data_IF_927434168475
#
_entry.id   IF_927434168475
#
_cell.length_a   1.000
_cell.length_b   1.000
_cell.length_c   1.000
_cell.angle_alpha   90.00
_cell.angle_beta   90.00
_cell.angle_gamma   90.00
#
_symmetry.space_group_name_H-M   'P 1'
#
loop_
_entity.id
_entity.type
_entity.pdbx_description
1 polymer ?
#
# COMPACT_ATOMS: atom_id res chain seq x y z
N UNK A 1 -6.11 14.92 -20.84
CA UNK A 1 -7.06 14.25 -20.96
C UNK A 1 -7.52 13.80 -19.73
N UNK A 2 -8.36 13.75 -19.05
CA UNK A 2 -8.13 13.63 -17.49
C UNK A 2 -9.51 12.02 -17.89
N UNK A 3 -9.08 10.93 -18.06
CA UNK A 3 -9.57 9.63 -18.28
C UNK A 3 -9.83 9.28 -17.32
N UNK A 4 -11.02 9.06 -17.23
CA UNK A 4 -11.66 7.99 -16.10
C UNK A 4 -11.58 6.50 -16.75
N UNK A 5 -10.86 6.07 -16.50
CA UNK A 5 -10.28 4.77 -17.02
C UNK A 5 -11.36 3.84 -16.02
N UNK A 6 -12.26 3.06 -16.08
CA UNK A 6 -13.05 2.31 -15.48
C UNK A 6 -12.24 1.24 -14.81
N UNK A 7 -11.06 1.19 -14.59
CA UNK A 7 -9.57 0.53 -14.17
C UNK A 7 -9.73 1.20 -12.55
N UNK A 8 -10.60 2.14 -11.93
CA UNK A 8 -10.29 2.79 -10.65
C UNK A 8 -12.08 1.77 -10.15
N UNK A 9 -11.95 0.93 -10.24
CA UNK A 9 -12.81 0.02 -9.23
C UNK A 9 -12.43 -1.25 -9.01
N UNK A 10 -11.32 -1.43 -9.73
CA UNK A 10 -10.32 -2.74 -9.39
C UNK A 10 -9.39 -2.60 -8.59
N UNK A 11 -8.98 -1.47 -8.55
CA UNK A 11 -7.32 -0.96 -7.76
C UNK A 11 -7.69 -0.92 -6.06
N UNK A 12 -6.58 -1.19 -5.35
CA UNK A 12 -6.27 -1.27 -4.20
C UNK A 12 -5.00 -0.90 -3.77
N UNK A 13 -4.65 -0.59 -2.39
CA UNK A 13 -3.74 0.21 -2.15
C UNK A 13 -3.31 -0.88 -0.50
N UNK A 14 -1.86 -1.59 -0.25
CA UNK A 14 -1.04 -1.60 0.61
C UNK A 14 -0.77 -0.58 1.63
N UNK A 15 -1.63 -0.46 2.81
CA UNK A 15 -1.03 0.26 3.76
C UNK A 15 -0.05 -0.10 4.75
N UNK A 16 0.98 0.69 5.08
CA UNK A 16 1.81 0.56 6.09
C UNK A 16 1.03 2.06 7.15
N UNK A 17 0.81 1.72 8.37
CA UNK A 17 0.34 2.95 9.33
C UNK A 17 1.17 3.37 10.42
N UNK A 18 1.88 4.02 10.58
CA UNK A 18 2.97 4.65 11.30
C UNK A 18 2.30 5.55 12.39
N UNK A 19 2.56 5.40 13.95
CA UNK A 19 1.62 6.06 14.74
C UNK A 19 3.45 6.95 15.30
N UNK A 20 2.96 8.45 15.92
CA UNK A 20 3.95 9.52 15.82
C UNK A 20 5.37 9.14 16.35
N UNK A 21 5.21 8.42 17.11
CA UNK A 21 6.62 8.29 17.14
C UNK A 21 7.23 7.51 16.24
N UNK A 22 7.29 6.48 15.51
CA UNK A 22 7.73 6.10 14.31
C UNK A 22 7.47 7.17 13.62
N UNK A 23 6.66 8.08 13.43
CA UNK A 23 7.02 9.18 12.17
C UNK A 23 8.57 9.88 12.63
N UNK A 24 8.98 9.52 13.93
CA UNK A 24 10.46 10.41 13.83
C UNK A 24 11.55 9.07 13.61
N UNK A 25 11.54 7.97 13.87
CA UNK A 25 12.47 7.14 12.85
C UNK A 25 12.28 6.49 12.22
N UNK A 26 11.34 5.94 12.03
CA UNK A 26 11.15 5.04 10.38
C UNK A 26 10.23 5.49 9.30
N UNK A 27 9.75 6.56 9.43
CA UNK A 27 8.72 7.41 8.16
C UNK A 27 9.32 7.34 7.28
N UNK A 28 10.70 8.33 7.47
CA UNK A 28 11.75 8.59 5.71
C UNK A 28 12.21 7.18 5.45
N UNK A 29 12.62 6.20 6.17
CA UNK A 29 13.21 5.24 5.61
C UNK A 29 12.35 4.75 4.97
N UNK A 30 10.80 4.14 5.58
CA UNK A 30 10.24 3.25 4.94
C UNK A 30 9.32 4.05 3.64
N UNK A 31 9.50 5.14 3.49
CA UNK A 31 9.17 5.78 2.64
C UNK A 31 10.35 6.02 1.33
N UNK A 32 11.85 6.38 1.63
CA UNK A 32 12.87 5.83 0.89
C UNK A 32 12.51 4.07 0.40
N UNK A 33 12.65 3.36 1.13
CA UNK A 33 12.55 1.89 0.98
C UNK A 33 11.74 1.44 -0.27
N UNK A 34 10.28 1.97 0.42
CA UNK A 34 9.15 2.25 -1.09
C UNK A 34 9.44 2.49 -2.63
N UNK A 35 10.00 3.71 -2.71
CA UNK A 35 10.53 4.41 -3.70
C UNK A 35 11.75 3.69 -4.24
N UNK A 36 12.47 2.73 -3.54
CA UNK A 36 13.32 2.11 -4.25
C UNK A 36 12.97 0.84 -4.60
N UNK A 37 11.92 0.28 -3.61
CA UNK A 37 10.96 -0.97 -4.41
C UNK A 37 9.96 -0.42 -5.72
N UNK A 38 9.80 0.44 -6.42
CA UNK A 38 9.33 0.87 -7.32
C UNK A 38 10.03 1.21 -8.29
N UNK A 39 11.47 2.05 -8.19
CA UNK A 39 12.16 2.18 -9.21
C UNK A 39 13.13 0.56 -9.49
N UNK A 40 13.19 -0.13 -8.80
CA UNK A 40 13.75 -1.84 -8.91
C UNK A 40 12.91 -2.87 -9.40
N UNK A 41 12.12 -2.38 -9.51
CA UNK A 41 10.58 -3.08 -10.21
C UNK A 41 10.54 -4.60 -9.33
N UNK A 42 10.85 -4.43 -7.76
CA UNK A 42 11.42 -5.29 -6.85
C UNK A 42 9.82 -6.76 -6.43
N UNK A 43 9.37 -6.54 -7.22
CA UNK A 43 7.84 -6.95 -7.09
C UNK A 43 7.52 -8.11 -7.96
N UNK A 44 9.34 -8.88 -8.55
CA UNK A 44 8.97 -9.95 -9.58
C UNK A 44 7.83 -10.12 -10.78
N UNK A 45 7.16 -10.73 -11.14
CA UNK A 45 6.09 -10.79 -12.40
C UNK A 45 5.24 -10.00 -12.12
N UNK A 46 4.79 -9.43 -10.99
CA UNK A 46 3.86 -8.92 -10.50
C UNK A 46 3.95 -7.30 -10.19
N UNK A 47 4.79 -6.64 -11.18
CA UNK A 47 5.60 -5.21 -10.64
C UNK A 47 4.78 -4.52 -11.87
N UNK A 48 4.55 -5.58 -12.97
CA UNK A 48 3.25 -4.22 -14.11
C UNK A 48 1.73 -4.43 -13.09
N UNK A 49 1.43 -4.82 -11.98
CA UNK A 49 0.28 -4.72 -11.32
C UNK A 49 0.63 -3.54 -10.16
N UNK A 50 1.72 -2.76 -9.81
CA UNK A 50 2.11 -2.07 -9.70
C UNK A 50 1.91 -0.64 -9.98
N UNK A 51 0.92 0.18 -9.32
CA UNK A 51 1.09 1.78 -10.25
C UNK A 51 1.53 2.72 -9.77
N UNK A 52 2.22 2.81 -8.06
CA UNK A 52 2.48 3.74 -7.63
C UNK A 52 2.39 3.67 -6.13
N UNK A 53 2.81 4.73 -5.46
CA UNK A 53 2.55 4.99 -3.97
C UNK A 53 2.61 6.28 -3.86
N UNK A 54 2.01 6.70 -2.63
CA UNK A 54 1.34 7.81 -1.56
C UNK A 54 1.85 7.75 -0.06
N UNK A 55 1.65 9.11 0.22
CA UNK A 55 1.96 9.43 1.33
C UNK A 55 0.87 9.93 1.82
N UNK A 56 0.08 9.92 3.04
CA UNK A 56 -0.43 10.57 4.26
C UNK A 56 -0.37 10.83 5.52
N UNK A 57 0.62 12.25 5.36
CA UNK A 57 1.16 12.80 6.69
C UNK A 57 -0.59 13.26 7.53
N UNK A 58 -0.56 12.75 8.53
CA UNK A 58 -1.80 12.86 9.48
C UNK A 58 -1.30 13.52 10.72
N UNK A 59 -2.30 14.46 11.50
CA UNK A 59 -1.75 14.82 12.78
C UNK A 59 -2.01 13.43 14.07
N UNK A 60 -2.53 11.90 13.76
CA UNK A 60 -2.79 10.87 14.63
C UNK A 60 -2.17 9.75 14.21
N UNK A 61 -1.49 9.90 13.01
CA UNK A 61 -0.67 8.67 12.26
C UNK A 61 -0.67 8.88 10.80
N UNK A 62 0.87 8.74 10.33
CA UNK A 62 0.98 8.74 8.83
C UNK A 62 0.57 7.58 8.09
N UNK A 63 0.40 7.51 6.94
CA UNK A 63 0.20 6.22 6.03
C UNK A 63 1.21 6.52 4.79
N UNK A 64 1.52 5.41 4.25
CA UNK A 64 2.60 4.98 3.09
C UNK A 64 1.52 3.81 2.67
N UNK A 65 0.94 4.55 1.39
CA UNK A 65 0.02 3.65 0.32
C UNK A 65 1.05 3.34 -0.52
N UNK A 66 1.23 1.51 -1.45
CA UNK A 66 1.53 1.24 -2.43
C UNK A 66 0.33 0.39 -3.72
N UNK A 67 0.01 1.41 -4.63
CA UNK A 67 -1.50 1.36 -4.89
C UNK A 67 -0.96 -0.27 -6.07
N UNK A 68 -2.37 -0.66 -6.45
CA UNK A 68 -1.92 -2.04 -6.86
C UNK A 68 -3.33 -1.96 -8.15
N UNK A 69 -3.25 -2.06 -9.36
CA UNK A 69 -4.18 -2.02 -10.42
C UNK A 69 -5.04 -3.27 -10.27
N UNK A 70 -5.18 -4.18 -9.73
CA UNK A 70 -5.98 -5.18 -9.61
C UNK A 70 -6.07 -6.10 -8.00
N UNK A 71 -7.50 -5.48 -7.39
CA UNK A 71 -7.98 -6.35 -6.18
C UNK A 71 -8.23 -7.45 -5.68
N UNK A 72 -8.74 -8.70 -7.15
CA UNK A 72 -9.23 -9.53 -6.40
C UNK A 72 -8.52 -10.75 -7.34
N UNK A 73 -7.35 -10.06 -7.86
CA UNK A 73 -6.14 -11.05 -7.50
C UNK A 73 -5.30 -11.63 -6.61
N UNK A 74 -5.96 -12.42 -5.78
CA UNK A 74 -5.62 -12.82 -4.04
C UNK A 74 -3.87 -13.46 -4.40
N UNK A 75 -3.70 -14.05 -5.45
CA UNK A 75 -2.53 -14.44 -5.31
C UNK A 75 -1.10 -13.16 -6.06
N UNK A 76 -1.47 -12.42 -7.04
CA UNK A 76 -0.80 -11.57 -7.21
C UNK A 76 -0.81 -10.11 -5.88
N UNK A 77 -1.82 -10.19 -5.52
CA UNK A 77 -1.90 -8.79 -4.40
C UNK A 77 -1.20 -9.28 -3.14
N UNK A 78 -1.40 -10.41 -2.74
CA UNK A 78 -0.41 -11.39 -1.72
C UNK A 78 0.55 -11.87 -1.64
N UNK A 79 1.05 -11.95 -2.81
CA UNK A 79 2.66 -12.30 -3.14
C UNK A 79 3.32 -10.62 -3.31
N UNK A 80 2.68 -9.54 -3.92
CA UNK A 80 3.30 -8.27 -3.75
C UNK A 80 3.39 -7.62 -2.02
N UNK A 81 2.59 -7.95 -1.06
CA UNK A 81 2.31 -7.23 -0.41
C UNK A 81 3.08 -8.38 0.76
N UNK A 82 3.75 -9.24 0.65
CA UNK A 82 5.17 -10.45 1.20
C UNK A 82 5.98 -9.53 0.43
N UNK A 83 6.40 -9.41 -0.69
CA UNK A 83 7.57 -9.14 -1.27
C UNK A 83 7.49 -7.61 -1.42
N UNK A 84 6.27 -6.59 -0.91
CA UNK A 84 6.92 -5.56 -0.01
C UNK A 84 7.59 -5.54 0.82
N UNK A 85 6.62 -6.15 1.90
CA UNK A 85 6.94 -6.43 3.47
C UNK A 85 8.27 -6.87 3.73
N UNK A 86 9.34 -7.97 2.76
CA UNK A 86 10.34 -8.47 2.69
C UNK A 86 11.56 -7.57 2.26
N UNK A 87 11.14 -6.67 0.68
CA UNK A 87 12.13 -5.68 0.53
C UNK A 87 12.73 -4.48 1.38
N UNK A 88 11.40 -3.73 1.76
CA UNK A 88 11.09 -2.95 2.41
C UNK A 88 11.79 -2.68 4.20
N UNK A 89 12.06 -4.12 4.06
CA UNK A 89 12.80 -4.17 5.55
C UNK A 89 12.00 -3.63 6.76
N UNK A 90 10.85 -4.34 6.67
CA UNK A 90 9.67 -4.37 7.44
C UNK A 90 9.94 -5.13 8.64
N UNK A 91 10.62 -4.87 10.23
CA UNK A 91 10.40 -5.53 11.12
C UNK A 91 8.56 -7.19 11.03
N UNK A 92 9.17 -8.39 11.71
CA UNK A 92 7.90 -9.21 11.38
C UNK A 92 6.99 -8.39 12.19
N UNK A 93 7.04 -7.55 13.55
CA UNK A 93 5.90 -6.68 13.86
C UNK A 93 4.88 -5.45 13.55
N UNK A 94 5.41 -5.25 12.12
CA UNK A 94 4.74 -4.01 11.21
C UNK A 94 3.79 -5.07 10.69
N UNK A 95 2.10 -4.96 10.80
CA UNK A 95 1.35 -5.42 9.96
C UNK A 95 1.14 -4.45 9.04
N UNK A 96 0.85 -5.07 7.80
CA UNK A 96 0.81 -4.45 6.56
C UNK A 96 -1.10 -4.79 6.18
N UNK A 97 -1.68 -3.90 5.78
CA UNK A 97 -3.01 -4.22 5.43
C UNK A 97 -4.02 -3.65 4.04
N UNK A 98 -4.32 -4.34 3.63
CA UNK A 98 -4.53 -4.24 2.49
C UNK A 98 -6.28 -3.70 1.87
N UNK A 99 -6.25 -2.47 1.09
CA UNK A 99 -7.91 -2.12 1.10
C UNK A 99 -7.96 -1.92 -0.90
N UNK A 100 -9.38 -2.39 -0.67
CA UNK A 100 -9.70 -1.01 -1.94
C UNK A 100 -9.63 -0.15 -2.38
N UNK A 101 -9.60 0.40 -3.47
CA UNK A 101 -10.26 1.90 -3.19
C UNK A 101 -11.56 2.26 -3.34
N UNK A 102 -12.36 1.80 -3.88
CA UNK A 102 -13.97 0.92 -3.89
C UNK A 102 -14.37 1.28 -2.18
N UNK A 103 -14.08 0.28 -1.35
CA UNK A 103 -14.48 0.32 0.08
C UNK A 103 -13.80 1.48 0.62
N UNK A 104 -12.75 1.95 0.31
CA UNK A 104 -12.20 3.41 1.07
C UNK A 104 -12.99 4.59 0.49
N UNK A 105 -13.47 4.33 -0.60
CA UNK A 105 -14.64 5.24 -0.95
C UNK A 105 -15.66 5.45 -0.39
N UNK A 106 -16.19 4.50 -0.12
CA UNK A 106 -17.77 4.14 -0.03
C UNK A 106 -18.14 3.78 1.25
N UNK A 107 -16.85 4.01 2.42
CA UNK A 107 -16.97 3.94 3.88
C UNK A 107 -17.65 4.77 4.54
N UNK A 108 -18.64 4.36 5.55
CA UNK A 108 -19.93 5.53 5.72
C UNK A 108 -18.91 5.33 7.53
N UNK A 109 -18.14 5.84 7.62
CA UNK A 109 -17.23 5.70 8.83
C UNK A 109 -15.66 5.57 8.83
N UNK A 110 -15.09 5.59 10.39
CA UNK A 110 -13.48 5.99 9.93
C UNK A 110 -12.90 5.19 9.49
N UNK A 111 -13.22 3.90 9.69
CA UNK A 111 -12.34 2.35 9.01
C UNK A 111 -12.84 1.63 7.61
N UNK A 112 -11.97 1.48 6.74
CA UNK A 112 -12.34 0.97 5.85
C UNK A 112 -11.93 -0.68 6.19
N UNK A 113 -12.94 -1.35 5.88
CA UNK A 113 -12.88 -2.84 5.69
C UNK A 113 -11.21 -3.16 4.94
N UNK A 114 -10.54 -4.17 6.01
CA UNK A 114 -9.17 -4.75 5.22
C UNK A 114 -9.47 -5.99 4.28
N UNK A 115 -8.98 -6.06 2.91
CA UNK A 115 -9.17 -7.26 1.91
C UNK A 115 -8.17 -8.49 2.41
N UNK A 116 -6.85 -8.11 2.62
CA UNK A 116 -5.78 -8.54 3.03
C UNK A 116 -5.01 -7.98 4.32
N UNK A 117 -4.40 -8.94 5.08
CA UNK A 117 -3.43 -8.38 5.88
C UNK A 117 -2.18 -9.54 6.03
N UNK A 118 -1.02 -8.60 6.01
CA UNK A 118 0.19 -9.48 6.00
C UNK A 118 1.51 -9.11 7.62
#
# INVERSE_FOLDING_TARGET
VPGWDYSHFKDGQWLITLNRQQRLSDFDRFWLETLMCLIEESFDGCSDDVCGAAVNVRAKGDKIAVWTTECENRKAVTHTGRVYKERSGLTPKIVISYQSHIDTATKNGSTTKNRFVI
#
